data_IF_691478260804
#
_entry.id   IF_691478260804
#
_cell.length_a   1.000
_cell.length_b   1.000
_cell.length_c   1.000
_cell.angle_alpha   90.00
_cell.angle_beta   90.00
_cell.angle_gamma   90.00
#
_symmetry.space_group_name_H-M   'P 1'
#
loop_
_entity.id
_entity.type
_entity.pdbx_description
1 polymer ?
#
# COMPACT_ATOMS: atom_id res chain seq x y z
N UNK A 1 -37.66 6.90 -38.40
CA UNK A 1 -37.29 5.73 -37.78
C UNK A 1 -37.31 5.91 -36.38
N UNK A 2 -38.63 5.18 -35.50
CA UNK A 2 -38.73 5.24 -34.26
C UNK A 2 -37.50 4.87 -33.66
N UNK A 3 -36.48 4.80 -32.84
CA UNK A 3 -35.59 4.16 -31.94
C UNK A 3 -36.63 3.25 -31.43
N UNK A 4 -36.82 1.90 -31.98
CA UNK A 4 -36.72 0.78 -31.20
C UNK A 4 -35.84 0.14 -29.80
N UNK A 5 -36.57 0.37 -28.75
CA UNK A 5 -35.67 0.29 -27.67
C UNK A 5 -34.72 -0.85 -27.63
N UNK A 6 -33.73 -0.68 -27.17
CA UNK A 6 -32.55 -1.58 -27.06
C UNK A 6 -33.12 -2.56 -26.00
N UNK A 7 -33.03 -3.76 -26.68
CA UNK A 7 -33.26 -5.20 -25.84
C UNK A 7 -32.25 -5.17 -25.13
N UNK A 8 -32.90 -5.06 -23.29
CA UNK A 8 -31.48 -5.25 -22.15
C UNK A 8 -32.37 -6.92 -21.86
N UNK A 9 -31.76 -7.65 -21.93
CA UNK A 9 -31.98 -9.43 -21.86
C UNK A 9 -32.08 -9.66 -20.83
N UNK A 10 -32.33 -8.95 -19.66
CA UNK A 10 -31.97 -9.11 -17.98
C UNK A 10 -32.76 -8.62 -17.24
N UNK A 11 -32.90 -8.48 -16.06
CA UNK A 11 -33.55 -8.01 -15.03
C UNK A 11 -33.21 -6.36 -14.63
N UNK A 12 -33.85 -5.61 -14.75
CA UNK A 12 -32.89 -4.16 -14.60
C UNK A 12 -32.43 -4.70 -12.91
N UNK A 13 -30.88 -3.86 -13.34
CA UNK A 13 -30.24 -4.07 -11.39
C UNK A 13 -30.50 -2.81 -10.82
N UNK A 14 -29.40 -2.89 -10.13
CA UNK A 14 -29.97 -1.81 -8.81
C UNK A 14 -28.98 -0.64 -9.22
N UNK A 15 -28.85 0.89 -8.85
CA UNK A 15 -27.94 1.66 -9.22
C UNK A 15 -26.82 1.42 -8.24
N UNK A 16 -25.73 1.26 -9.41
CA UNK A 16 -23.94 1.33 -8.53
C UNK A 16 -22.96 2.22 -8.83
N UNK A 17 -21.78 2.28 -8.55
CA UNK A 17 -21.21 3.31 -8.37
C UNK A 17 -19.90 3.03 -9.48
N UNK A 18 -20.52 2.27 -10.33
CA UNK A 18 -19.22 1.91 -11.60
C UNK A 18 -20.15 1.18 -12.59
N UNK A 19 -20.00 1.34 -13.81
CA UNK A 19 -20.46 1.14 -14.74
C UNK A 19 -19.67 0.37 -16.02
N UNK A 20 -19.71 0.43 -17.25
CA UNK A 20 -18.61 -0.65 -17.95
C UNK A 20 -18.08 1.13 -19.07
N UNK A 21 -17.56 -0.23 -20.06
CA UNK A 21 -16.48 0.82 -20.83
C UNK A 21 -17.91 2.02 -21.59
N UNK A 22 -17.49 3.16 -21.84
CA UNK A 22 -18.96 4.12 -22.26
C UNK A 22 -19.69 4.56 -21.19
N UNK A 23 -20.05 3.91 -20.19
CA UNK A 23 -20.30 4.65 -19.44
C UNK A 23 -20.26 4.15 -17.60
N UNK A 24 -19.04 4.74 -17.69
CA UNK A 24 -17.75 4.54 -16.11
C UNK A 24 -18.48 5.02 -14.82
N UNK A 25 -19.82 5.72 -15.09
CA UNK A 25 -20.22 6.59 -13.71
C UNK A 25 -19.02 8.00 -13.54
N UNK A 26 -18.03 8.36 -14.00
CA UNK A 26 -16.96 9.22 -13.75
C UNK A 26 -17.94 10.69 -13.78
N UNK A 27 -17.56 11.58 -13.52
CA UNK A 27 -17.64 12.71 -13.88
C UNK A 27 -17.40 13.47 -15.50
N UNK A 28 -18.25 14.12 -16.18
CA UNK A 28 -18.06 14.67 -17.06
C UNK A 28 -16.89 15.18 -17.97
N UNK A 29 -15.33 14.94 -18.28
CA UNK A 29 -14.22 14.89 -18.72
C UNK A 29 -14.37 15.83 -20.46
N UNK A 30 -14.05 17.28 -20.39
CA UNK A 30 -13.88 17.59 -21.87
C UNK A 30 -12.56 18.04 -21.65
N UNK A 31 -11.47 18.53 -22.76
CA UNK A 31 -10.48 18.95 -22.68
C UNK A 31 -9.29 18.46 -22.49
N UNK A 32 -9.32 17.31 -21.69
CA UNK A 32 -7.90 16.76 -21.40
C UNK A 32 -7.25 15.97 -22.54
N UNK A 33 -6.54 15.87 -22.80
CA UNK A 33 -5.78 15.39 -24.25
C UNK A 33 -4.36 14.50 -23.69
N UNK A 34 -4.59 13.12 -23.99
CA UNK A 34 -3.64 11.78 -23.63
C UNK A 34 -3.07 11.63 -24.98
N UNK A 35 -1.31 11.48 -24.38
CA UNK A 35 -0.65 10.86 -25.62
C UNK A 35 0.26 9.78 -24.70
N UNK A 36 0.46 8.79 -25.48
CA UNK A 36 1.28 7.49 -25.45
C UNK A 36 2.01 6.94 -26.47
N UNK A 37 3.21 6.21 -26.28
CA UNK A 37 4.14 6.04 -27.25
C UNK A 37 4.24 4.11 -27.28
N UNK A 38 4.09 3.30 -28.18
CA UNK A 38 3.72 2.40 -28.31
C UNK A 38 5.37 1.46 -27.62
N UNK A 39 4.99 0.85 -26.38
CA UNK A 39 5.56 -0.05 -25.85
C UNK A 39 6.93 -0.88 -27.07
N UNK A 40 6.67 -1.11 -28.13
CA UNK A 40 7.53 -1.59 -28.59
C UNK A 40 8.56 -0.31 -29.24
N UNK A 41 8.23 1.06 -28.75
CA UNK A 41 9.46 1.76 -28.93
C UNK A 41 10.16 2.07 -28.02
N UNK A 42 9.67 1.35 -27.12
CA UNK A 42 10.47 2.09 -25.81
C UNK A 42 11.33 0.57 -25.49
N UNK A 43 12.01 1.66 -24.24
CA UNK A 43 12.71 0.38 -23.63
C UNK A 43 12.30 0.55 -22.34
N UNK A 44 11.87 -0.96 -22.19
CA UNK A 44 11.49 -1.91 -21.15
C UNK A 44 11.90 -1.27 -19.83
N UNK A 45 12.63 -1.12 -19.31
CA UNK A 45 13.67 -1.14 -17.92
C UNK A 45 14.60 -0.01 -18.19
N UNK A 46 14.58 1.23 -19.50
CA UNK A 46 15.40 2.06 -18.98
C UNK A 46 15.77 3.05 -17.74
N UNK A 47 16.55 3.14 -17.22
CA UNK A 47 16.97 3.98 -15.91
C UNK A 47 16.00 3.22 -14.66
N UNK A 48 15.13 2.20 -14.87
CA UNK A 48 14.78 1.27 -14.10
C UNK A 48 15.68 1.76 -12.62
N UNK A 49 17.04 1.26 -12.00
CA UNK A 49 17.63 1.47 -11.02
C UNK A 49 18.35 2.92 -10.48
N UNK A 50 18.48 3.88 -11.13
CA UNK A 50 18.75 5.12 -11.45
C UNK A 50 17.87 5.62 -10.65
N UNK A 51 16.58 5.45 -11.19
CA UNK A 51 15.38 6.38 -11.12
C UNK A 51 14.61 5.70 -9.44
N UNK A 52 14.95 4.24 -9.34
CA UNK A 52 14.45 3.82 -8.35
C UNK A 52 15.41 4.19 -7.11
N UNK A 53 16.58 4.50 -7.27
CA UNK A 53 18.10 4.39 -6.28
C UNK A 53 17.21 6.10 -5.75
N UNK A 54 16.71 7.05 -6.34
CA UNK A 54 16.48 8.32 -5.81
C UNK A 54 14.55 8.68 -5.37
N UNK A 55 14.13 8.05 -6.57
CA UNK A 55 12.36 7.93 -5.97
C UNK A 55 12.03 6.79 -4.48
N UNK A 56 12.79 5.59 -4.68
CA UNK A 56 12.53 4.98 -3.90
C UNK A 56 12.80 5.05 -2.60
N UNK A 57 14.14 5.74 -2.18
CA UNK A 57 14.37 6.34 -0.97
C UNK A 57 13.61 7.28 -0.38
N UNK A 58 13.45 8.23 -1.43
CA UNK A 58 12.57 9.20 -1.03
C UNK A 58 10.53 8.77 -0.48
N UNK A 59 10.55 8.14 -1.19
CA UNK A 59 9.11 7.38 -0.81
C UNK A 59 9.10 6.38 0.25
N UNK A 60 10.30 5.52 0.41
CA UNK A 60 10.46 4.67 1.95
C UNK A 60 10.74 5.67 3.00
N UNK A 61 11.56 6.90 2.66
CA UNK A 61 11.67 7.79 3.78
C UNK A 61 10.66 8.63 4.50
N UNK A 62 9.43 8.85 3.72
CA UNK A 62 8.40 9.65 3.84
C UNK A 62 7.32 9.26 4.70
N UNK A 63 8.08 7.51 4.53
CA UNK A 63 6.80 6.63 5.44
C UNK A 63 7.68 5.88 6.32
N UNK A 64 8.79 6.18 6.69
CA UNK A 64 9.89 5.26 7.40
C UNK A 64 8.91 5.70 9.23
N UNK A 65 8.60 6.88 9.30
CA UNK A 65 8.19 7.15 10.67
C UNK A 65 7.01 6.13 10.87
N UNK A 66 6.22 5.80 10.39
CA UNK A 66 4.87 4.90 10.79
C UNK A 66 5.42 3.36 10.99
N UNK A 67 6.89 3.25 9.98
CA UNK A 67 7.32 1.83 10.70
C UNK A 67 8.63 1.99 11.55
N UNK A 68 9.20 2.56 11.31
CA UNK A 68 10.82 2.49 12.33
C UNK A 68 10.12 2.57 13.59
N UNK A 69 9.04 3.79 14.05
CA UNK A 69 8.49 4.21 15.05
C UNK A 69 8.16 2.55 15.98
N UNK A 70 6.71 2.22 15.70
CA UNK A 70 6.52 1.17 16.16
C UNK A 70 7.02 -0.08 15.89
N UNK A 71 7.88 -0.73 15.08
CA UNK A 71 8.75 -1.61 14.85
C UNK A 71 9.86 -1.56 16.46
N UNK A 72 10.66 -0.22 15.98
CA UNK A 72 11.32 -0.15 17.07
C UNK A 72 11.48 -0.31 18.47
N UNK A 73 10.48 0.24 18.52
CA UNK A 73 9.15 0.68 19.87
C UNK A 73 9.64 -1.42 20.60
N UNK A 74 8.57 -1.63 19.90
CA UNK A 74 8.27 -3.31 20.06
C UNK A 74 9.39 -4.32 20.12
N UNK A 75 10.64 -3.43 19.35
CA UNK A 75 12.13 -4.86 19.11
C UNK A 75 12.46 -4.50 20.34
N UNK A 76 12.54 -3.38 20.56
CA UNK A 76 12.86 -2.34 22.26
C UNK A 76 12.55 -2.95 23.49
N UNK A 77 11.59 -3.37 23.41
CA UNK A 77 10.30 -3.90 24.59
C UNK A 77 10.66 -5.31 24.62
N UNK A 78 10.61 -6.02 23.69
CA UNK A 78 10.89 -7.27 23.32
C UNK A 78 12.34 -8.08 24.32
N UNK A 79 13.43 -6.65 23.47
CA UNK A 79 14.56 -7.32 23.90
C UNK A 79 14.49 -7.31 25.27
N UNK A 80 14.46 -5.64 26.41
CA UNK A 80 14.14 -5.68 27.54
C UNK A 80 13.50 -6.51 28.16
N UNK A 81 11.83 -7.17 27.54
CA UNK A 81 11.42 -8.25 28.33
C UNK A 81 12.15 -9.44 28.53
N UNK A 82 13.11 -9.72 27.01
CA UNK A 82 13.83 -11.26 27.22
C UNK A 82 15.37 -11.17 28.27
N UNK A 83 15.87 -10.04 28.51
CA UNK A 83 16.57 -9.44 29.58
C UNK A 83 16.21 -9.87 30.52
N UNK A 84 15.47 -8.81 31.30
CA UNK A 84 14.60 -9.06 32.40
C UNK A 84 13.98 -10.54 33.36
N UNK A 85 13.88 -11.16 32.12
CA UNK A 85 13.15 -12.38 32.21
C UNK A 85 14.14 -13.49 32.28
N UNK A 86 15.49 -13.30 31.88
CA UNK A 86 16.35 -14.15 32.00
C UNK A 86 17.15 -13.96 33.48
N UNK A 87 16.85 -12.32 33.68
CA UNK A 87 17.80 -12.30 35.00
C UNK A 87 16.50 -12.96 36.28
N UNK A 88 15.38 -12.97 36.23
CA UNK A 88 14.62 -12.79 37.32
C UNK A 88 14.76 -14.83 37.13
N UNK A 89 14.99 -15.32 36.56
CA UNK A 89 15.46 -16.86 36.38
C UNK A 89 16.69 -17.44 36.25
N UNK A 90 17.88 -16.22 36.94
CA UNK A 90 18.65 -16.32 38.00
C UNK A 90 18.97 -16.57 38.98
N UNK A 91 19.74 -16.95 39.85
CA UNK A 91 20.77 -17.05 40.77
C UNK A 91 20.57 -15.28 41.77
N UNK A 92 21.16 -14.23 40.76
CA UNK A 92 21.48 -13.25 40.81
C UNK A 92 20.18 -12.58 41.19
N UNK A 93 18.96 -12.57 40.06
CA UNK A 93 18.01 -11.94 40.19
C UNK A 93 17.40 -12.39 41.64
N UNK A 94 17.67 -13.44 41.92
CA UNK A 94 16.66 -14.28 42.89
C UNK A 94 17.61 -13.53 44.01
N UNK A 95 18.68 -13.14 44.06
CA UNK A 95 19.73 -12.55 45.38
C UNK A 95 18.78 -11.16 45.46
N UNK A 96 18.65 -10.71 44.48
CA UNK A 96 17.99 -8.86 44.07
C UNK A 96 16.34 -8.96 44.60
N UNK A 97 15.57 -10.17 44.93
CA UNK A 97 14.06 -10.08 45.24
C UNK A 97 13.81 -10.29 43.93
N UNK A 98 14.03 -9.96 42.76
CA UNK A 98 13.21 -9.72 41.27
C UNK A 98 12.56 -11.56 41.11
N UNK A 99 11.91 -11.66 41.88
CA UNK A 99 11.11 -13.59 41.94
C UNK A 99 10.34 -13.05 40.93
N UNK A 100 9.70 -14.15 39.96
CA UNK A 100 8.33 -13.91 40.09
C UNK A 100 7.52 -14.92 40.94
#
# INVERSE_FOLDING_TARGET
MIPTSTVRSGMPSGKTYMGWWGDMGGPKQKGVTQYSVSPMRQASMRGAFSHWAVNGYRRIMGQAVYFVLPLGAGYGLLKWAIADNHLRNSKEGHIQGKFA
#
